data_IF_247615939124
#
_entry.id   IF_247615939124
#
_cell.length_a   1.000
_cell.length_b   1.000
_cell.length_c   1.000
_cell.angle_alpha   90.00
_cell.angle_beta   90.00
_cell.angle_gamma   90.00
#
_symmetry.space_group_name_H-M   'P 1'
#
loop_
_entity.id
_entity.type
_entity.pdbx_description
1 polymer ?
#
# COMPACT_ATOMS: atom_id res chain seq x y z
N UNK A 1 1.32 -10.50 7.91
CA UNK A 1 1.66 -9.60 8.18
C UNK A 1 -0.07 -8.59 7.19
N UNK A 2 -0.03 -7.08 8.30
CA UNK A 2 -1.58 -6.48 7.77
C UNK A 2 -0.50 -5.37 6.98
N UNK A 3 -1.15 -5.60 5.67
CA UNK A 3 -0.61 -4.13 5.00
C UNK A 3 -2.33 -3.46 4.43
N UNK A 4 -2.15 -2.44 4.45
CA UNK A 4 -2.67 -1.36 4.43
C UNK A 4 -2.86 -0.18 3.10
N UNK A 5 -4.34 -0.42 2.02
CA UNK A 5 -3.37 0.56 0.80
C UNK A 5 -4.61 1.54 1.14
N UNK A 6 -3.85 2.50 1.03
CA UNK A 6 -4.64 4.11 0.65
C UNK A 6 -4.26 4.75 -0.49
N UNK A 7 -5.49 5.40 -0.87
CA UNK A 7 -5.90 5.53 -2.26
C UNK A 7 -7.08 6.64 -2.37
N UNK A 8 -7.01 7.23 -3.40
CA UNK A 8 -8.21 7.80 -3.69
C UNK A 8 -9.18 6.50 -4.56
N UNK A 9 -10.33 6.88 -4.73
CA UNK A 9 -10.93 5.34 -5.70
C UNK A 9 -10.83 6.04 -7.19
N UNK A 10 -10.01 6.24 -7.85
CA UNK A 10 -9.44 6.45 -9.03
C UNK A 10 -8.64 5.60 -9.98
N UNK A 11 -8.34 6.07 -11.56
CA UNK A 11 -8.11 5.09 -12.44
C UNK A 11 -6.53 4.68 -11.55
N UNK A 12 -5.71 5.65 -10.80
CA UNK A 12 -4.70 5.25 -10.74
C UNK A 12 -4.23 4.18 -9.36
N UNK A 13 -5.12 4.62 -8.36
CA UNK A 13 -5.11 3.53 -7.50
C UNK A 13 -5.46 2.02 -7.99
N UNK A 14 -6.65 1.72 -8.86
CA UNK A 14 -6.53 0.47 -9.18
C UNK A 14 -5.36 -0.22 -10.24
N UNK A 15 -4.96 0.28 -10.81
CA UNK A 15 -3.78 -0.13 -11.48
C UNK A 15 -2.60 -0.62 -10.44
N UNK A 16 -2.44 0.91 -9.68
CA UNK A 16 -1.41 0.22 -8.31
C UNK A 16 -1.87 -0.63 -7.39
N UNK A 17 -3.28 -0.97 -6.80
CA UNK A 17 -3.64 -2.03 -6.43
C UNK A 17 -3.83 -3.36 -7.00
N UNK A 18 -3.63 -3.47 -7.93
CA UNK A 18 -3.30 -4.89 -9.08
C UNK A 18 -1.62 -4.84 -8.21
N UNK A 19 -0.92 -3.98 -9.46
CA UNK A 19 0.64 -4.05 -9.11
C UNK A 19 1.07 -4.46 -7.37
N UNK A 20 0.58 -4.20 -6.43
CA UNK A 20 0.83 -5.00 -5.16
C UNK A 20 0.31 -6.32 -4.70
N UNK A 21 -0.87 -6.38 -5.11
CA UNK A 21 -1.12 -8.14 -4.96
C UNK A 21 -0.48 -9.20 -5.77
N UNK A 22 -0.16 -8.49 -7.45
CA UNK A 22 0.47 -9.06 -8.10
C UNK A 22 2.11 -9.48 -7.51
N UNK A 23 3.29 -8.34 -6.93
CA UNK A 23 4.63 -8.45 -6.04
C UNK A 23 3.93 -9.36 -4.87
N UNK A 24 2.78 -8.97 -4.05
CA UNK A 24 3.08 -9.43 -2.65
C UNK A 24 2.71 -11.30 -2.90
N UNK A 25 2.22 -11.37 -3.96
CA UNK A 25 1.85 -12.74 -4.35
C UNK A 25 3.05 -13.84 -5.00
N UNK A 26 4.06 -12.96 -5.47
CA UNK A 26 5.18 -13.30 -6.00
C UNK A 26 6.38 -13.88 -4.75
N UNK A 27 6.16 -13.19 -3.55
CA UNK A 27 7.00 -13.16 -2.38
C UNK A 27 6.16 -14.28 -1.46
N UNK A 28 5.48 -15.02 -1.85
CA UNK A 28 4.51 -15.85 -1.16
C UNK A 28 4.21 -15.38 0.72
N UNK A 29 4.19 -13.84 0.71
CA UNK A 29 3.65 -13.92 2.00
C UNK A 29 2.78 -13.57 2.24
N UNK A 30 2.52 -14.15 3.59
CA UNK A 30 0.95 -14.02 4.44
C UNK A 30 0.77 -12.46 4.51
N UNK A 31 -0.42 -11.88 3.69
CA UNK A 31 -0.75 -10.90 3.98
C UNK A 31 -2.50 -10.63 4.11
N UNK A 32 -2.93 -9.98 4.95
CA UNK A 32 -4.19 -8.99 5.20
C UNK A 32 -4.09 -8.24 4.33
N UNK A 33 -5.34 -7.73 4.04
CA UNK A 33 -5.20 -6.50 3.19
C UNK A 33 -6.56 -5.12 3.47
N UNK A 34 -6.03 -4.27 3.96
CA UNK A 34 -7.01 -2.94 4.36
C UNK A 34 -7.25 -2.10 3.20
N UNK A 35 -8.77 -2.05 2.50
CA UNK A 35 -8.66 -0.27 1.74
C UNK A 35 -9.05 0.43 2.82
N UNK A 36 -8.47 1.51 2.89
CA UNK A 36 -8.53 2.99 2.90
C UNK A 36 -8.44 3.79 1.81
N UNK A 37 -9.81 4.65 1.62
CA UNK A 37 -10.73 4.92 0.16
C UNK A 37 -10.62 7.02 0.63
N UNK A 38 -11.29 6.69 1.53
CA UNK A 38 -11.52 8.26 2.09
C UNK A 38 -10.24 9.16 2.35
N UNK A 39 -10.04 10.62 1.57
CA UNK A 39 -9.70 11.41 1.90
C UNK A 39 -9.30 11.38 3.53
N UNK A 40 -10.19 11.63 4.19
CA UNK A 40 -10.50 11.74 5.84
C UNK A 40 -9.58 10.86 6.09
N UNK A 41 -9.65 9.46 5.95
CA UNK A 41 -8.99 8.60 6.42
C UNK A 41 -7.66 8.57 6.35
N UNK A 42 -7.22 9.23 5.33
CA UNK A 42 -5.70 9.16 4.56
C UNK A 42 -5.14 10.44 5.27
N UNK A 43 -5.85 11.58 5.50
CA UNK A 43 -5.37 13.08 6.16
C UNK A 43 -5.57 12.12 7.87
N UNK A 44 -6.49 11.85 8.08
CA UNK A 44 -6.42 11.61 9.46
C UNK A 44 -5.17 10.34 10.20
N UNK A 45 -4.47 9.67 9.22
CA UNK A 45 -3.69 8.97 9.56
C UNK A 45 -1.45 9.80 9.02
N UNK A 46 -2.14 10.96 8.75
CA UNK A 46 -1.21 11.59 8.49
C UNK A 46 -0.21 11.73 7.20
N UNK A 47 -0.85 10.84 6.48
CA UNK A 47 -0.64 10.50 4.81
C UNK A 47 -1.11 11.45 3.64
N UNK A 48 0.06 12.00 3.24
CA UNK A 48 0.48 13.34 2.46
C UNK A 48 -0.06 12.70 0.94
N UNK A 49 0.66 11.99 0.60
CA UNK A 49 1.21 11.37 -0.62
C UNK A 49 0.02 10.07 -1.19
N UNK A 50 -0.51 10.22 -2.02
CA UNK A 50 -1.17 8.73 -3.16
C UNK A 50 -1.35 8.70 -4.13
N UNK A 51 -1.67 7.39 -4.70
CA UNK A 51 -1.44 6.02 -3.41
C UNK A 51 -0.28 5.55 -2.60
N UNK A 52 -0.40 5.24 -1.61
CA UNK A 52 0.79 4.08 -0.73
C UNK A 52 0.22 3.31 0.25
N UNK A 53 1.55 2.39 0.47
CA UNK A 53 1.02 1.30 1.14
C UNK A 53 2.03 1.72 2.53
N UNK A 54 1.13 1.03 3.35
CA UNK A 54 1.56 0.66 4.67
C UNK A 54 1.51 -0.68 5.26
N UNK A 55 2.68 -0.77 5.90
CA UNK A 55 3.68 -1.87 6.37
C UNK A 55 3.80 -1.82 7.40
N UNK A 56 2.87 -2.29 9.06
CA UNK A 56 2.69 -1.50 10.34
C UNK A 56 3.13 -0.42 10.27
N UNK A 57 3.95 0.78 11.00
CA UNK A 57 4.56 1.89 11.11
C UNK A 57 5.12 2.68 9.64
N UNK A 58 5.24 1.81 8.56
CA UNK A 58 6.43 2.62 7.68
C UNK A 58 5.43 2.89 6.43
N UNK A 59 5.40 3.78 5.61
CA UNK A 59 4.74 4.34 4.63
C UNK A 59 6.34 3.81 3.45
N UNK A 60 5.42 3.26 2.66
CA UNK A 60 5.80 2.50 1.53
C UNK A 60 5.22 3.67 0.04
N UNK A 61 5.43 4.07 -0.36
CA UNK A 61 5.55 5.05 -1.59
C UNK A 61 5.16 3.99 -2.64
N UNK A 62 4.13 4.20 -3.85
CA UNK A 62 4.37 3.23 -4.84
C UNK A 62 5.16 3.44 -6.15
N UNK A 63 6.25 4.47 -5.90
CA UNK A 63 7.25 4.92 -7.08
C UNK A 63 8.35 3.83 -6.32
N UNK A 64 8.33 3.40 -5.65
CA UNK A 64 9.54 2.59 -4.62
C UNK A 64 9.28 1.20 -4.38
N UNK A 65 7.75 0.60 -4.70
CA UNK A 65 7.70 -0.93 -3.95
C UNK A 65 8.63 -2.20 -4.28
N UNK A 66 9.23 -1.84 -6.14
CA UNK A 66 10.31 -2.74 -6.45
C UNK A 66 11.47 -2.45 -5.97
N UNK A 67 11.50 -1.57 -4.90
CA UNK A 67 13.31 -1.16 -4.25
C UNK A 67 12.93 -1.54 -2.85
N UNK A 68 12.32 -2.00 -2.27
CA UNK A 68 11.80 -1.87 -0.97
C UNK A 68 12.21 -3.84 -0.83
N UNK A 69 13.46 -3.63 -0.15
CA UNK A 69 13.52 -5.35 0.84
C UNK A 69 12.70 -5.35 1.53
N UNK A 70 11.84 -6.72 1.36
CA UNK A 70 10.71 -6.96 2.77
C UNK A 70 11.03 -7.99 3.61
N UNK A 71 12.53 -8.48 3.63
CA UNK A 71 13.43 -9.49 4.60
C UNK A 71 13.25 -8.65 5.96
N UNK A 72 13.23 -7.71 5.83
CA UNK A 72 13.31 -6.62 7.37
C UNK A 72 11.88 -6.17 8.01
N UNK A 73 10.91 -6.82 7.77
CA UNK A 73 9.53 -6.35 8.29
C UNK A 73 9.35 -7.51 9.07
#
# INVERSE_FOLDING_TARGET
>A
MIVSLYGLPDEKYFEWRKMVLEYMSELDVDFQFEECTSLENILGKGIKDVPCMMIGNTIVDYKKLATYNYENF
#
